data_IF_389642317082
#
_entry.id   IF_389642317082
#
_cell.length_a   1.000
_cell.length_b   1.000
_cell.length_c   1.000
_cell.angle_alpha   90.00
_cell.angle_beta   90.00
_cell.angle_gamma   90.00
#
_symmetry.space_group_name_H-M   'P 1'
#
loop_
_entity.id
_entity.type
_entity.pdbx_description
1 polymer ?
#
# COMPACT_ATOMS: atom_id res chain seq x y z
N UNK A 1 1.92 -2.80 -0.84
CA UNK A 1 3.17 -3.59 -0.87
C UNK A 1 4.10 -3.03 -2.31
N UNK A 2 3.98 -2.09 -3.20
CA UNK A 2 4.93 -1.91 -3.97
C UNK A 2 6.00 -0.93 -2.93
N UNK A 3 5.43 -0.24 -2.04
CA UNK A 3 6.46 0.45 -1.26
C UNK A 3 8.00 -0.54 -0.76
N UNK A 4 7.27 -1.04 0.05
CA UNK A 4 7.93 -2.01 0.80
C UNK A 4 9.12 -3.10 -0.27
N UNK A 5 8.20 -3.35 -1.11
CA UNK A 5 9.21 -4.02 -2.16
C UNK A 5 10.55 -3.43 -2.84
N UNK A 6 10.47 -2.29 -3.36
CA UNK A 6 11.25 -1.10 -3.53
C UNK A 6 12.44 -0.74 -2.40
N UNK A 7 11.57 -0.68 -1.14
CA UNK A 7 13.01 -0.19 -0.62
C UNK A 7 13.61 -1.75 0.11
N UNK A 8 13.03 -2.53 -0.34
CA UNK A 8 13.98 -3.82 -0.07
C UNK A 8 15.20 -4.03 -1.05
N UNK A 9 14.63 -3.77 -2.35
CA UNK A 9 15.90 -3.67 -3.23
C UNK A 9 16.42 -2.91 -3.15
N UNK A 10 16.40 -1.88 -2.64
CA UNK A 10 17.35 -0.69 -2.45
C UNK A 10 18.23 -1.31 -1.51
N UNK A 11 17.82 -1.63 -0.55
CA UNK A 11 18.36 -2.43 0.94
C UNK A 11 19.66 -3.24 0.38
N UNK A 12 18.88 -4.31 -0.82
CA UNK A 12 19.81 -5.41 -1.14
C UNK A 12 20.90 -5.16 -2.30
N UNK A 13 20.33 -3.82 -2.47
CA UNK A 13 21.28 -3.28 -3.56
C UNK A 13 20.93 -3.64 -4.89
N UNK A 14 19.66 -4.11 -5.10
CA UNK A 14 19.35 -4.81 -6.42
C UNK A 14 18.85 -3.76 -7.64
N UNK A 15 18.93 -2.48 -6.83
CA UNK A 15 18.11 -1.06 -7.54
C UNK A 15 18.73 0.26 -6.64
N UNK A 16 19.26 0.98 -7.56
CA UNK A 16 19.85 2.32 -6.56
C UNK A 16 18.83 3.37 -7.65
N UNK A 17 17.53 3.58 -6.86
CA UNK A 17 17.29 4.98 -7.57
C UNK A 17 17.37 6.28 -7.08
N UNK A 18 17.12 6.89 -8.01
CA UNK A 18 17.12 8.55 -7.46
C UNK A 18 16.20 9.17 -6.82
N UNK A 19 15.41 8.67 -6.63
CA UNK A 19 13.92 9.31 -5.81
C UNK A 19 12.84 7.56 -5.59
N UNK A 20 12.30 7.76 -4.42
CA UNK A 20 11.32 6.81 -4.19
C UNK A 20 9.69 7.52 -3.70
N UNK A 21 8.95 7.12 -4.15
CA UNK A 21 7.76 7.60 -3.29
C UNK A 21 7.13 6.53 -2.82
N UNK A 22 6.25 6.30 -1.81
CA UNK A 22 5.42 5.48 -0.72
C UNK A 22 4.49 6.63 -0.95
N UNK A 23 3.08 5.84 -1.96
CA UNK A 23 1.99 6.38 -1.73
C UNK A 23 0.73 5.22 -0.99
N UNK A 24 0.84 6.00 0.50
CA UNK A 24 0.11 5.37 1.09
C UNK A 24 0.44 3.74 1.25
N UNK A 25 1.60 3.34 2.10
CA UNK A 25 2.55 2.44 1.57
C UNK A 25 2.66 1.60 3.28
N UNK A 26 2.36 0.42 3.06
CA UNK A 26 2.88 -0.45 4.42
C UNK A 26 4.34 -1.34 4.53
N UNK A 27 4.79 -0.36 5.10
CA UNK A 27 6.48 -0.50 5.50
C UNK A 27 6.63 -1.08 6.37
N UNK A 28 5.79 -0.85 7.29
CA UNK A 28 6.20 -1.44 8.89
C UNK A 28 5.12 -2.92 8.85
N UNK A 29 5.47 -3.89 9.97
CA UNK A 29 4.46 -4.62 10.72
C UNK A 29 3.21 -3.91 10.80
N UNK A 30 2.09 -4.63 10.03
CA UNK A 30 0.58 -3.99 11.00
C UNK A 30 -0.20 -4.46 12.15
N UNK A 31 -0.44 -3.34 12.48
CA UNK A 31 -1.11 -3.73 13.88
C UNK A 31 -1.86 -4.98 14.17
N UNK A 32 -2.13 -5.83 15.02
CA UNK A 32 -3.24 -6.98 15.15
C UNK A 32 -3.00 -8.13 14.13
N UNK A 33 -1.96 -8.77 13.39
CA UNK A 33 -1.98 -9.66 12.82
C UNK A 33 -0.93 -10.95 13.54
N UNK A 34 -0.80 -10.61 14.86
CA UNK A 34 0.96 -11.09 15.52
C UNK A 34 0.52 -11.64 16.49
N UNK A 35 -0.04 -13.14 15.98
CA UNK A 35 0.13 -14.20 16.98
C UNK A 35 0.71 -15.13 16.41
N UNK A 36 2.04 -15.66 16.35
CA UNK A 36 2.94 -16.46 15.26
C UNK A 36 2.59 -17.76 14.92
N UNK A 37 1.50 -18.14 16.37
CA UNK A 37 0.69 -19.76 16.66
C UNK A 37 -0.21 -19.49 15.43
N UNK A 38 -0.57 -18.47 15.27
CA UNK A 38 -2.35 -18.52 13.85
C UNK A 38 -1.92 -18.16 12.95
N UNK A 39 -0.11 -17.76 12.35
CA UNK A 39 -0.06 -17.54 11.22
C UNK A 39 0.26 -18.67 10.44
N UNK A 40 0.22 -20.10 10.97
CA UNK A 40 0.34 -21.44 9.90
C UNK A 40 -1.48 -21.32 9.33
N UNK A 41 -1.84 -21.55 9.97
CA UNK A 41 -3.54 -21.48 10.06
C UNK A 41 -4.46 -20.55 9.37
N UNK A 42 -3.37 -19.20 9.38
CA UNK A 42 -3.75 -18.07 8.28
C UNK A 42 -3.39 -18.44 6.74
N UNK A 43 -2.11 -18.91 6.54
CA UNK A 43 -1.64 -19.09 5.85
C UNK A 43 -2.09 -19.96 4.97
N UNK A 44 -2.46 -21.34 5.97
CA UNK A 44 -3.37 -22.32 5.14
C UNK A 44 -4.67 -22.21 4.41
N UNK A 45 -5.70 -21.32 5.24
CA UNK A 45 -6.32 -20.95 4.90
C UNK A 45 -6.40 -19.94 3.96
N UNK A 46 -5.93 -19.08 3.21
CA UNK A 46 -5.56 -18.02 2.74
C UNK A 46 -5.22 -18.90 0.98
N UNK A 47 -4.60 -19.83 1.02
CA UNK A 47 -3.86 -20.87 0.36
C UNK A 47 -4.99 -21.10 -0.78
N UNK A 48 -5.75 -21.73 0.21
CA UNK A 48 -7.31 -22.38 -0.26
C UNK A 48 -7.39 -22.34 -1.15
N UNK A 49 -8.31 -22.68 -2.38
CA UNK A 49 -9.46 -22.30 -3.44
C UNK A 49 -10.61 -21.93 -2.87
N UNK A 50 -11.20 -22.58 -1.35
CA UNK A 50 -12.49 -21.96 -1.12
C UNK A 50 -12.83 -20.86 -0.04
N UNK A 51 -11.94 -20.01 0.00
CA UNK A 51 -11.70 -18.30 0.99
C UNK A 51 -11.96 -17.40 -0.32
N UNK A 52 -10.93 -17.84 -1.18
CA UNK A 52 -11.22 -16.40 -1.99
C UNK A 52 -12.41 -17.25 -3.45
N UNK A 53 -12.86 -18.05 -3.20
CA UNK A 53 -13.86 -18.16 -3.75
C UNK A 53 -15.61 -17.22 -3.33
N UNK A 54 -15.46 -17.93 -1.40
CA UNK A 54 -16.51 -17.30 -1.02
C UNK A 54 -15.87 -15.93 -0.61
N UNK A 55 -15.20 -15.27 -0.51
CA UNK A 55 -15.06 -13.50 -1.00
C UNK A 55 -15.61 -13.06 -2.20
N UNK A 56 -14.93 -13.62 -3.28
CA UNK A 56 -15.65 -13.35 -4.48
C UNK A 56 -16.83 -13.43 -4.91
N UNK A 57 -17.64 -14.36 -4.23
CA UNK A 57 -19.38 -14.38 -4.44
C UNK A 57 -19.74 -13.64 -3.05
N UNK A 58 -19.12 -13.21 -1.96
CA UNK A 58 -19.73 -12.08 -1.22
C UNK A 58 -19.17 -10.75 -1.50
N UNK A 59 -18.60 -10.56 -2.71
CA UNK A 59 -18.47 -9.47 -3.32
C UNK A 59 -19.47 -9.33 -4.48
N UNK A 60 -20.83 -9.97 -4.34
CA UNK A 60 -21.78 -9.84 -5.72
C UNK A 60 -22.69 -8.64 -5.90
N UNK A 61 -22.44 -7.79 -5.17
CA UNK A 61 -23.07 -6.42 -5.19
C UNK A 61 -22.32 -5.25 -5.45
N UNK A 62 -22.40 -4.37 -5.76
CA UNK A 62 -21.70 -3.26 -6.15
C UNK A 62 -21.92 -2.92 -4.52
N UNK A 63 -23.24 -2.51 -4.02
CA UNK A 63 -22.82 -1.92 -2.81
C UNK A 63 -22.58 -2.84 -1.44
N UNK A 64 -21.58 -3.89 -1.40
CA UNK A 64 -20.64 -4.44 -0.77
C UNK A 64 -18.97 -3.79 -1.31
N UNK A 65 -19.11 -3.58 -2.58
CA UNK A 65 -17.77 -3.37 -3.34
C UNK A 65 -17.72 -1.84 -2.54
N UNK A 66 -18.66 -1.09 -2.52
CA UNK A 66 -18.49 0.23 -1.87
C UNK A 66 -17.99 0.16 -1.07
N UNK A 67 -18.80 -0.77 0.39
CA UNK A 67 -18.68 -1.00 1.42
C UNK A 67 -17.61 -1.16 1.92
N UNK A 68 -16.31 -2.05 1.36
CA UNK A 68 -15.01 -2.36 0.78
C UNK A 68 -14.20 -0.94 0.80
N UNK A 69 -14.43 -0.33 -0.36
CA UNK A 69 -13.72 0.96 -0.62
C UNK A 69 -13.86 1.81 0.51
N UNK A 70 -15.25 2.18 1.15
CA UNK A 70 -15.42 2.56 2.26
C UNK A 70 -14.59 2.59 3.73
N UNK A 71 -14.56 1.49 3.74
CA UNK A 71 -13.30 0.84 5.11
C UNK A 71 -11.78 1.13 4.37
N UNK A 72 -11.51 1.48 3.86
CA UNK A 72 -9.98 2.43 3.37
C UNK A 72 -10.14 3.60 3.59
N UNK A 73 -11.13 4.72 3.97
CA UNK A 73 -11.63 5.36 4.14
C UNK A 73 -11.21 6.54 2.57
N UNK A 74 -11.26 6.00 1.43
CA UNK A 74 -11.29 6.04 0.25
C UNK A 74 -12.91 6.31 -0.23
N UNK A 75 -13.32 7.39 -1.33
CA UNK A 75 -14.22 7.37 -2.39
C UNK A 75 -13.78 7.60 -3.40
N UNK A 76 -14.22 6.77 -4.58
CA UNK A 76 -13.91 6.71 -5.94
C UNK A 76 -15.42 6.69 -6.50
N UNK A 77 -14.87 7.45 -8.30
CA UNK A 77 -16.02 7.19 -8.79
C UNK A 77 -16.80 6.12 -9.00
N UNK A 78 -17.50 6.07 -9.97
CA UNK A 78 -18.43 4.59 -10.65
C UNK A 78 -17.74 4.04 -11.14
N UNK A 79 -16.36 4.72 -12.24
CA UNK A 79 -15.91 3.99 -12.71
C UNK A 79 -14.72 3.14 -12.20
N UNK A 80 -13.90 3.92 -11.38
CA UNK A 80 -13.21 3.45 -10.17
C UNK A 80 -14.13 1.83 -9.26
N UNK A 81 -14.79 2.27 -8.58
CA UNK A 81 -16.08 1.01 -8.04
C UNK A 81 -16.46 0.09 -9.07
N UNK A 82 -16.53 0.10 -10.51
CA UNK A 82 -16.46 -1.01 -11.26
C UNK A 82 -15.51 -1.68 -11.36
N UNK A 83 -14.57 -1.08 -11.29
CA UNK A 83 -13.10 -1.31 -11.51
C UNK A 83 -12.56 -2.33 -10.38
N UNK A 84 -12.72 -1.74 -9.43
CA UNK A 84 -12.69 -2.54 -8.17
C UNK A 84 -13.89 -3.88 -7.98
N UNK A 85 -15.06 -3.60 -8.38
CA UNK A 85 -16.04 -4.77 -8.84
C UNK A 85 -15.37 -6.13 -9.52
N UNK A 86 -14.82 -5.65 -10.63
CA UNK A 86 -14.40 -7.05 -11.73
C UNK A 86 -13.02 -7.63 -10.78
N UNK A 87 -12.51 -6.88 -10.21
CA UNK A 87 -10.99 -7.20 -9.44
C UNK A 87 -11.68 -8.68 -8.63
N UNK A 88 -12.36 -7.58 -7.46
CA UNK A 88 -13.14 -8.41 -6.43
C UNK A 88 -13.90 -9.72 -6.09
N UNK A 89 -14.55 -9.66 -7.51
CA UNK A 89 -15.05 -10.73 -8.03
C UNK A 89 -14.74 -11.78 -8.89
N UNK A 90 -13.30 -11.41 -9.03
CA UNK A 90 -12.12 -12.53 -9.59
C UNK A 90 -11.81 -13.38 -8.60
N UNK A 91 -11.83 -14.56 -8.69
CA UNK A 91 -11.81 -15.45 -7.46
C UNK A 91 -9.95 -15.79 -7.70
N UNK A 92 -9.31 -15.67 -8.75
CA UNK A 92 -7.70 -16.11 -9.11
C UNK A 92 -6.72 -14.60 -8.24
N UNK A 93 -7.83 -13.43 -8.54
CA UNK A 93 -7.08 -11.92 -7.83
C UNK A 93 -7.50 -11.84 -6.39
N UNK A 94 -8.50 -12.55 -6.02
CA UNK A 94 -8.64 -12.58 -4.48
C UNK A 94 -7.81 -13.11 -3.71
N UNK A 95 -7.33 -14.37 -4.92
CA UNK A 95 -6.61 -15.39 -4.07
C UNK A 95 -5.40 -14.87 -4.12
N UNK A 96 -4.89 -14.33 -4.70
CA UNK A 96 -2.89 -13.97 -5.12
C UNK A 96 -3.49 -12.48 -3.85
N UNK A 97 -4.27 -11.81 -3.95
CA UNK A 97 -4.20 -10.53 -2.76
C UNK A 97 -4.38 -10.89 -1.34
N UNK A 98 -4.93 -12.33 -1.26
CA UNK A 98 -5.29 -13.02 -0.18
C UNK A 98 -3.72 -13.68 0.29
N UNK A 99 -3.38 -14.22 -0.48
CA UNK A 99 -2.29 -14.81 -0.04
C UNK A 99 -1.26 -14.40 0.01
N UNK A 100 -0.95 -12.86 -1.18
CA UNK A 100 0.21 -11.98 -0.42
C UNK A 100 0.23 -11.56 1.00
N UNK A 101 -1.30 -10.73 1.16
CA UNK A 101 -1.59 -10.36 2.52
C UNK A 101 -0.97 -11.77 4.05
N UNK A 102 -1.18 -12.70 3.95
CA UNK A 102 -1.16 -13.64 4.79
C UNK A 102 0.29 -14.12 4.78
N UNK A 103 1.11 -13.77 4.06
CA UNK A 103 2.34 -13.59 3.71
C UNK A 103 3.68 -12.78 4.10
N UNK A 104 2.62 -11.59 4.34
CA UNK A 104 3.40 -10.48 4.35
C UNK A 104 3.70 -9.94 5.72
N UNK A 105 5.04 -10.12 5.51
CA UNK A 105 6.23 -10.03 7.09
C UNK A 105 6.95 -8.72 6.80
N UNK A 106 7.11 -7.52 7.38
CA UNK A 106 7.66 -6.48 7.21
C UNK A 106 8.45 -6.37 8.33
N UNK A 107 8.88 -7.20 9.24
CA UNK A 107 9.96 -6.94 10.65
C UNK A 107 11.17 -6.93 9.94
N UNK A 108 11.82 -7.92 8.95
CA UNK A 108 12.69 -7.70 8.49
C UNK A 108 13.57 -6.17 7.54
N UNK A 109 12.32 -5.62 6.98
CA UNK A 109 11.87 -4.60 6.09
C UNK A 109 12.41 -3.49 7.56
N UNK A 110 11.49 -3.78 8.29
CA UNK A 110 11.74 -2.33 9.72
C UNK A 110 12.96 -2.32 10.54
N UNK A 111 13.67 -3.57 10.64
CA UNK A 111 15.15 -3.45 11.19
C UNK A 111 15.90 -2.88 10.15
N UNK A 112 16.11 -3.14 8.67
CA UNK A 112 16.66 -2.35 8.04
C UNK A 112 16.67 -1.31 7.43
N UNK A 113 15.36 -0.70 8.09
CA UNK A 113 14.85 0.61 7.29
C UNK A 113 15.79 1.86 7.65
N UNK A 114 16.70 1.75 8.48
CA UNK A 114 17.76 3.15 9.18
C UNK A 114 18.69 3.00 8.11
N UNK A 115 18.87 2.17 7.24
CA UNK A 115 20.20 1.80 6.49
C UNK A 115 19.90 2.38 4.71
N UNK A 116 18.56 2.57 4.49
CA UNK A 116 18.25 3.22 3.63
C UNK A 116 18.57 4.72 3.27
N UNK A 117 19.15 4.65 1.97
CA UNK A 117 20.04 6.00 1.67
C UNK A 117 19.07 6.71 0.59
N UNK A 118 18.19 5.99 -0.47
CA UNK A 118 17.48 6.23 -1.41
C UNK A 118 16.66 7.27 -0.56
N UNK A 119 16.68 8.72 -1.27
CA UNK A 119 15.73 9.57 -1.22
C UNK A 119 14.23 9.11 -1.34
N UNK A 120 13.40 9.25 -0.11
CA UNK A 120 12.15 8.97 0.25
C UNK A 120 11.07 10.08 0.74
N UNK A 121 10.06 10.14 -0.32
CA UNK A 121 8.71 10.47 -0.09
C UNK A 121 7.85 9.84 0.49
N UNK A 122 7.14 10.01 1.30
CA UNK A 122 6.15 9.40 1.98
C UNK A 122 5.06 9.90 1.87
N UNK A 123 4.03 9.78 1.10
CA UNK A 123 2.62 10.66 0.86
C UNK A 123 1.44 9.83 1.27
N UNK A 124 0.80 10.22 2.24
CA UNK A 124 -0.09 9.74 2.68
C UNK A 124 -1.40 10.38 3.06
N UNK A 125 -2.26 9.67 2.59
CA UNK A 125 -4.14 10.33 2.79
C UNK A 125 -4.66 10.08 4.28
N UNK A 126 -4.89 11.25 4.64
CA UNK A 126 -5.25 12.10 6.46
C UNK A 126 -6.33 11.38 6.82
N UNK A 127 -7.31 10.67 5.65
CA UNK A 127 -8.20 9.64 6.05
C UNK A 127 -8.01 8.11 6.00
N UNK A 128 -6.92 8.08 5.58
CA UNK A 128 -6.11 6.32 5.35
C UNK A 128 -6.40 5.49 6.34
N UNK A 129 -7.42 4.42 6.49
CA UNK A 129 -8.06 3.38 7.72
C UNK A 129 -7.09 1.84 7.17
N UNK A 130 -6.39 1.46 6.30
CA UNK A 130 -5.63 1.13 5.96
C UNK A 130 -4.39 0.89 6.65
N UNK A 131 -3.88 2.01 6.31
CA UNK A 131 -2.09 2.43 6.70
C UNK A 131 -2.46 3.45 7.10
N UNK A 132 -2.64 3.65 9.00
CA UNK A 132 -2.21 4.75 9.40
C UNK A 132 -1.80 5.98 9.05
N UNK A 133 -1.81 7.50 9.01
CA UNK A 133 -0.85 8.29 8.64
C UNK A 133 -0.09 8.37 9.69
N UNK A 134 0.07 8.18 10.98
CA UNK A 134 1.10 7.99 12.17
C UNK A 134 2.12 7.12 11.47
N UNK A 135 1.83 6.16 11.22
CA UNK A 135 2.79 5.09 10.18
C UNK A 135 4.69 5.73 9.66
N UNK A 136 3.49 6.75 9.16
CA UNK A 136 4.89 7.56 8.45
C UNK A 136 5.47 8.17 9.15
N UNK A 137 4.79 8.82 10.37
CA UNK A 137 5.87 9.50 11.07
C UNK A 137 6.84 8.46 11.62
N UNK A 138 6.26 6.97 11.92
CA UNK A 138 7.20 5.95 12.75
C UNK A 138 8.62 5.81 11.73
N UNK A 139 8.20 5.41 9.84
CA UNK A 139 9.22 5.20 9.28
C UNK A 139 10.09 6.23 9.53
N UNK A 140 9.37 7.81 8.91
CA UNK A 140 10.69 8.92 9.79
C UNK A 140 11.63 8.75 10.48
N UNK A 141 11.30 8.54 11.56
CA UNK A 141 11.91 7.72 12.80
C UNK A 141 13.31 6.87 12.18
N UNK A 142 12.80 6.33 11.59
CA UNK A 142 13.96 4.86 11.24
C UNK A 142 14.79 5.45 9.64
N UNK A 143 14.22 6.21 9.27
CA UNK A 143 14.38 6.81 8.19
C UNK A 143 14.60 8.56 7.81
N UNK A 144 15.37 9.18 8.82
CA UNK A 144 15.12 10.68 9.04
C UNK A 144 15.18 11.57 8.10
N UNK A 145 15.80 11.27 6.72
CA UNK A 145 15.91 11.77 5.39
C UNK A 145 14.91 11.69 5.15
N UNK A 146 13.79 11.02 5.27
CA UNK A 146 12.08 10.79 4.26
C UNK A 146 11.19 12.06 4.59
N UNK A 147 10.73 12.35 3.74
CA UNK A 147 10.03 13.23 3.63
C UNK A 147 8.23 13.11 3.65
N UNK A 148 7.76 13.75 4.24
CA UNK A 148 6.03 13.39 4.68
C UNK A 148 5.22 14.59 4.07
N UNK A 149 4.40 14.17 3.24
CA UNK A 149 3.23 14.80 2.82
C UNK A 149 2.05 14.33 3.26
N UNK A 150 1.50 15.20 4.32
CA UNK A 150 -0.10 14.22 4.31
C UNK A 150 -1.11 15.26 3.27
N UNK A 151 -1.90 14.32 2.91
CA UNK A 151 -3.32 15.00 2.12
C UNK A 151 -4.80 14.76 2.55
N UNK A 152 -5.38 16.35 3.24
CA UNK A 152 -6.38 16.14 3.54
C UNK A 152 -7.66 15.68 2.40
N UNK A 153 -8.30 14.86 3.85
CA UNK A 153 -9.16 14.70 2.78
C UNK A 153 -9.73 13.01 1.93
N UNK A 154 -8.02 12.62 1.87
CA UNK A 154 -7.60 11.51 0.89
C UNK A 154 -7.78 10.14 1.54
N UNK A 155 -8.18 9.18 1.86
CA UNK A 155 -8.17 8.22 1.89
C UNK A 155 -6.63 6.92 1.39
N UNK A 156 -6.92 5.73 1.91
CA UNK A 156 -5.77 4.80 0.76
C UNK A 156 -5.65 4.88 -0.73
N UNK A 157 -6.59 5.20 -1.37
CA UNK A 157 -6.55 4.93 -2.32
C UNK A 157 -6.27 6.48 -3.42
N UNK A 158 -5.63 7.41 -2.51
CA UNK A 158 -5.40 8.88 -2.66
C UNK A 158 -4.86 8.93 -4.21
N UNK A 159 -4.25 7.88 -4.62
CA UNK A 159 -3.65 8.34 -6.29
C UNK A 159 -4.88 8.35 -7.19
N UNK A 160 -5.90 7.21 -7.03
CA UNK A 160 -7.17 6.96 -7.81
C UNK A 160 -8.58 8.09 -7.22
N UNK A 161 -8.39 8.79 -6.06
CA UNK A 161 -9.24 9.96 -5.99
C UNK A 161 -8.47 11.56 -6.23
N UNK A 162 -7.33 11.36 -6.44
CA UNK A 162 -6.73 12.43 -7.03
C UNK A 162 -5.25 12.84 -7.97
N UNK A 163 -5.48 12.01 -8.76
CA UNK A 163 -4.79 11.47 -9.71
C UNK A 163 -3.63 12.44 -10.42
N UNK A 164 -3.99 13.40 -9.98
CA UNK A 164 -3.16 14.94 -10.72
C UNK A 164 -2.53 15.27 -9.87
N UNK A 165 -3.22 15.68 -8.67
CA UNK A 165 -2.22 16.04 -7.38
C UNK A 165 -1.24 15.02 -7.19
N UNK A 166 -1.25 13.73 -7.33
CA UNK A 166 -0.49 13.38 -6.65
C UNK A 166 0.73 12.78 -8.01
N UNK A 167 0.53 12.75 -9.06
CA UNK A 167 1.12 13.31 -10.34
C UNK A 167 2.19 14.11 -10.21
N UNK A 168 1.47 15.34 -9.58
CA UNK A 168 2.24 17.02 -9.26
C UNK A 168 3.46 16.70 -8.32
N UNK A 169 2.89 15.61 -7.11
CA UNK A 169 4.11 15.75 -6.30
C UNK A 169 5.11 14.22 -6.57
N UNK A 170 4.69 12.96 -7.28
CA UNK A 170 6.01 12.35 -7.65
C UNK A 170 6.84 12.87 -8.91
N UNK A 171 6.28 13.35 -9.46
CA UNK A 171 7.04 14.95 -10.68
C UNK A 171 8.02 15.95 -9.62
N UNK A 172 7.49 16.60 -8.63
CA UNK A 172 8.34 17.49 -8.19
C UNK A 172 8.94 17.15 -7.16
N UNK A 173 9.15 15.86 -6.81
CA UNK A 173 9.94 14.90 -5.88
C UNK A 173 10.94 14.45 -6.66
N UNK A 174 10.60 13.86 -7.93
CA UNK A 174 11.63 13.64 -8.85
C UNK A 174 12.82 14.67 -9.48
N UNK A 175 11.93 16.14 -9.94
CA UNK A 175 12.82 16.46 -10.29
C UNK A 175 14.07 17.61 -8.97
N UNK A 176 13.39 17.38 -7.75
CA UNK A 176 14.11 17.64 -6.85
C UNK A 176 15.00 17.01 -6.26
N UNK A 177 15.50 15.52 -7.15
CA UNK A 177 16.52 14.86 -7.34
C UNK A 177 17.16 14.81 -8.25
N UNK A 178 17.32 15.51 -9.30
CA UNK A 178 17.61 15.45 -10.46
C UNK A 178 17.63 14.63 -11.55
N UNK A 179 16.27 14.06 -11.44
CA UNK A 179 15.56 13.24 -12.20
C UNK A 179 15.07 14.44 -13.44
N UNK A 180 14.78 14.02 -14.69
CA UNK A 180 14.90 14.45 -15.75
C UNK A 180 13.35 14.28 -15.94
N UNK A 181 12.56 15.05 -15.85
CA UNK A 181 10.83 14.90 -16.15
C UNK A 181 10.26 15.61 -17.47
N UNK A 182 9.94 15.17 -18.34
CA UNK A 182 9.39 15.45 -19.50
C UNK A 182 8.42 16.46 -19.10
N UNK A 183 8.49 17.83 -20.04
CA UNK A 183 7.30 18.83 -19.73
C UNK A 183 5.78 18.41 -20.09
#
# INVERSE_FOLDING_TARGET
AGAAILCRMCLDATIAPRALVSLNGALLPLPGIRHPSLMPLVRAAVSGEWLPRLFARRMGSDAEVERLLARTGSALDARGTELYARLSRTPAHTGAALAMMGHWDTRPLEADLPRLTAPLLLVVGAQDRMIFPGEATRVRRLVPAARIIQLPGLGHLAHEEAPARIGELVIAHARAQGVAVPS
#
